data_IF_261587177584
#
_entry.id   IF_261587177584
#
_cell.length_a   1.000
_cell.length_b   1.000
_cell.length_c   1.000
_cell.angle_alpha   90.00
_cell.angle_beta   90.00
_cell.angle_gamma   90.00
#
_symmetry.space_group_name_H-M   'P 1'
#
loop_
_entity.id
_entity.type
_entity.pdbx_description
1 polymer ?
#
# COMPACT_ATOMS: atom_id res chain seq x y z
N UNK A 1 -53.16 59.66 -22.16
CA UNK A 1 -51.99 60.03 -21.74
C UNK A 1 -51.57 60.50 -20.42
N UNK A 2 -50.75 59.69 -19.14
CA UNK A 2 -50.08 59.63 -18.33
C UNK A 2 -49.64 58.61 -17.66
N UNK A 3 -48.39 57.63 -17.84
CA UNK A 3 -47.67 57.56 -16.42
C UNK A 3 -47.57 56.07 -15.81
N UNK A 4 -46.91 55.13 -16.42
CA UNK A 4 -45.48 54.79 -16.43
C UNK A 4 -45.39 54.02 -15.01
N UNK A 5 -44.47 52.80 -15.58
CA UNK A 5 -44.78 51.26 -14.52
C UNK A 5 -43.63 51.80 -13.94
N UNK A 6 -43.86 51.01 -12.68
CA UNK A 6 -42.42 49.97 -12.18
C UNK A 6 -42.61 49.73 -11.02
N UNK A 7 -42.89 48.31 -10.44
CA UNK A 7 -42.94 47.27 -9.69
C UNK A 7 -41.93 46.41 -9.43
N UNK A 8 -40.65 46.93 -8.75
CA UNK A 8 -39.58 45.50 -8.75
C UNK A 8 -40.18 44.51 -8.06
N UNK A 9 -40.09 43.12 -8.95
CA UNK A 9 -40.10 42.19 -7.16
C UNK A 9 -39.07 41.57 -6.76
N UNK A 10 -38.48 41.90 -5.88
CA UNK A 10 -37.39 41.14 -5.24
C UNK A 10 -37.64 39.89 -5.22
N UNK A 11 -36.18 39.08 -5.61
CA UNK A 11 -36.26 37.66 -5.29
C UNK A 11 -35.73 37.31 -4.04
N UNK A 12 -36.64 36.74 -3.21
CA UNK A 12 -36.65 36.29 -2.10
C UNK A 12 -35.93 34.67 -1.88
N UNK A 13 -34.18 34.30 -1.20
CA UNK A 13 -33.55 33.76 -0.87
C UNK A 13 -34.03 32.81 -0.11
N UNK A 14 -34.12 31.71 -0.20
CA UNK A 14 -35.02 30.22 0.45
C UNK A 14 -33.63 29.42 0.84
N UNK A 15 -32.77 29.62 2.35
CA UNK A 15 -32.07 29.29 2.90
C UNK A 15 -32.88 27.98 3.41
N UNK A 16 -32.63 26.83 2.85
CA UNK A 16 -33.39 25.59 3.78
C UNK A 16 -31.81 24.93 4.10
N UNK A 17 -31.68 24.88 5.80
CA UNK A 17 -31.78 24.87 6.90
C UNK A 17 -31.94 23.47 7.00
N UNK A 18 -31.51 22.39 6.40
CA UNK A 18 -31.87 21.00 7.64
C UNK A 18 -31.31 20.35 8.97
N UNK A 19 -32.19 20.20 9.57
CA UNK A 19 -31.68 20.12 11.22
C UNK A 19 -31.02 18.72 11.41
N UNK A 20 -29.69 19.14 12.77
CA UNK A 20 -29.51 18.23 13.80
C UNK A 20 -30.47 17.52 13.78
N UNK A 21 -30.10 15.79 13.80
CA UNK A 21 -30.82 15.22 14.41
C UNK A 21 -29.28 14.79 16.21
N UNK A 22 -29.52 15.07 16.87
CA UNK A 22 -28.57 14.14 17.67
C UNK A 22 -29.28 13.02 18.38
N UNK A 23 -28.60 11.45 18.30
CA UNK A 23 -29.01 10.72 19.28
C UNK A 23 -27.61 9.73 19.27
N UNK A 24 -26.77 9.80 20.43
CA UNK A 24 -27.31 9.36 21.76
C UNK A 24 -25.93 8.71 22.79
N UNK A 25 -25.33 8.95 23.31
CA UNK A 25 -24.46 8.46 23.63
C UNK A 25 -24.61 7.37 24.75
N UNK A 26 -24.56 5.80 24.54
CA UNK A 26 -24.78 5.19 24.92
C UNK A 26 -23.38 4.56 25.31
N UNK A 27 -22.28 4.75 26.64
CA UNK A 27 -21.47 4.34 27.27
C UNK A 27 -21.18 2.83 26.97
N UNK A 28 -20.32 2.04 26.07
CA UNK A 28 -20.02 0.92 26.16
C UNK A 28 -18.91 0.79 27.22
N UNK A 29 -19.31 -0.32 27.96
CA UNK A 29 -17.87 -1.14 29.31
C UNK A 29 -17.36 -1.35 28.37
N UNK A 30 -16.14 -1.29 29.00
CA UNK A 30 -14.60 -1.77 28.34
C UNK A 30 -14.79 -3.31 28.63
N UNK A 31 -14.55 -3.75 27.60
CA UNK A 31 -14.44 -5.63 27.79
C UNK A 31 -13.07 -6.07 27.62
N UNK A 32 -12.43 -6.53 29.31
CA UNK A 32 -11.23 -6.96 29.44
C UNK A 32 -11.55 -8.17 28.55
N UNK A 33 -10.59 -8.41 28.21
CA UNK A 33 -9.97 -10.23 27.48
C UNK A 33 -10.78 -11.30 26.90
N UNK A 34 -10.37 -10.93 25.65
CA UNK A 34 -9.72 -12.10 25.02
C UNK A 34 -9.88 -12.34 23.26
N UNK A 35 -8.96 -11.55 22.73
CA UNK A 35 -7.99 -12.27 21.67
C UNK A 35 -6.32 -11.79 21.19
N UNK A 36 -5.75 -12.22 21.08
CA UNK A 36 -4.36 -12.18 20.88
C UNK A 36 -3.51 -11.05 20.88
N UNK A 37 -3.12 -10.53 21.79
CA UNK A 37 -2.16 -9.11 21.32
C UNK A 37 -1.30 -8.86 20.71
N UNK A 38 -1.34 -8.08 19.61
CA UNK A 38 -0.43 -7.32 19.34
C UNK A 38 -0.22 -6.31 20.22
N UNK A 39 0.83 -6.29 21.04
CA UNK A 39 0.73 -5.00 21.94
C UNK A 39 1.00 -3.47 20.95
N UNK A 40 0.46 -2.71 21.67
CA UNK A 40 1.18 -0.95 21.27
C UNK A 40 2.84 -1.40 21.52
N UNK A 41 3.42 -1.19 20.40
CA UNK A 41 4.68 -1.76 20.58
C UNK A 41 5.57 -0.73 20.83
N UNK A 42 5.15 -0.20 21.99
CA UNK A 42 6.28 1.21 22.85
C UNK A 42 7.67 0.03 22.64
N UNK A 43 8.54 0.49 21.88
CA UNK A 43 9.64 -0.36 22.79
C UNK A 43 10.86 0.74 23.76
N UNK A 44 10.99 0.35 24.84
CA UNK A 44 11.84 1.70 25.79
C UNK A 44 12.53 1.86 25.24
N UNK A 45 12.66 3.45 25.27
CA UNK A 45 13.91 3.78 25.18
C UNK A 45 14.37 4.65 23.60
N UNK A 46 13.19 4.94 22.91
CA UNK A 46 12.78 5.00 21.12
C UNK A 46 12.63 6.39 21.17
N UNK A 47 13.30 7.06 20.60
CA UNK A 47 12.99 8.80 19.95
C UNK A 47 12.00 8.85 19.43
N UNK A 48 10.39 9.23 18.94
CA UNK A 48 9.85 9.46 17.83
C UNK A 48 10.12 10.49 17.11
N UNK A 49 9.84 10.51 16.19
CA UNK A 49 9.83 11.78 15.10
C UNK A 49 9.32 12.89 15.10
N UNK A 50 9.06 13.57 16.24
CA UNK A 50 8.31 14.62 16.49
C UNK A 50 9.59 15.10 17.94
N UNK A 51 10.64 14.21 18.08
CA UNK A 51 11.36 14.45 19.09
C UNK A 51 13.15 14.71 18.55
N UNK A 52 13.24 14.37 17.26
CA UNK A 52 14.18 14.77 16.52
C UNK A 52 14.31 16.32 15.96
N UNK A 53 15.57 16.43 16.83
CA UNK A 53 15.63 17.91 17.49
C UNK A 53 17.51 17.97 16.37
N UNK A 54 18.19 17.28 16.26
CA UNK A 54 19.36 17.04 15.87
C UNK A 54 20.17 15.57 15.03
N UNK A 55 21.19 15.95 14.86
CA UNK A 55 21.56 14.60 13.91
C UNK A 55 22.04 13.51 15.23
N UNK A 56 22.47 13.45 16.29
CA UNK A 56 21.99 12.37 17.39
C UNK A 56 20.73 11.55 17.65
N UNK A 57 19.73 12.14 17.61
CA UNK A 57 18.03 12.38 17.67
C UNK A 57 18.09 11.31 16.32
N UNK A 58 18.38 11.78 15.31
CA UNK A 58 17.90 11.42 13.70
C UNK A 58 18.22 9.77 13.59
N UNK A 59 19.58 9.44 14.21
CA UNK A 59 20.53 8.43 14.16
C UNK A 59 19.09 7.64 15.07
N UNK A 60 19.27 7.94 16.15
CA UNK A 60 18.59 7.20 16.92
C UNK A 60 17.26 6.73 16.61
N UNK A 61 16.63 7.93 16.56
CA UNK A 61 15.19 7.36 15.47
C UNK A 61 14.85 6.40 14.49
N UNK A 62 16.24 6.56 13.26
CA UNK A 62 16.04 5.69 12.49
C UNK A 62 17.24 4.35 12.90
N UNK A 63 17.99 4.12 13.65
CA UNK A 63 18.30 2.48 14.02
C UNK A 63 16.79 2.35 14.63
N UNK A 64 16.25 2.94 15.54
CA UNK A 64 15.04 2.62 16.27
C UNK A 64 13.81 1.70 15.59
N UNK A 65 13.73 2.45 14.06
CA UNK A 65 12.78 2.04 13.22
C UNK A 65 13.29 1.24 12.13
N UNK A 66 14.97 0.77 12.17
CA UNK A 66 15.66 -0.50 11.57
C UNK A 66 14.89 -1.40 12.60
N UNK A 67 15.41 -1.56 13.94
CA UNK A 67 14.97 -2.68 14.98
C UNK A 67 13.73 -3.49 14.91
N UNK A 68 12.84 -2.28 15.03
CA UNK A 68 10.97 -2.57 15.17
C UNK A 68 10.97 -3.03 12.96
N UNK A 69 10.97 -2.99 12.42
CA UNK A 69 11.05 -3.77 10.75
C UNK A 69 11.50 -4.87 10.99
N UNK A 70 13.05 -5.05 11.47
CA UNK A 70 13.60 -6.45 11.75
C UNK A 70 12.70 -7.37 12.17
N UNK A 71 12.24 -6.60 13.35
CA UNK A 71 11.23 -7.42 14.54
C UNK A 71 10.54 -7.93 14.02
N UNK A 72 9.46 -7.67 12.49
CA UNK A 72 8.16 -8.63 11.90
C UNK A 72 8.90 -9.17 11.19
N UNK A 73 7.93 -10.27 11.63
CA UNK A 73 8.51 -11.71 10.67
C UNK A 73 7.67 -12.47 9.99
N UNK A 74 5.87 -11.51 9.95
CA UNK A 74 5.34 -11.84 9.84
C UNK A 74 4.36 -11.08 7.89
N UNK A 75 3.55 -11.91 7.46
CA UNK A 75 3.46 -10.99 5.89
C UNK A 75 2.49 -10.13 6.58
N UNK A 76 1.74 -10.24 7.49
CA UNK A 76 0.71 -8.75 8.22
C UNK A 76 1.12 -7.59 8.55
N UNK A 77 1.85 -8.26 8.96
CA UNK A 77 3.28 -7.07 10.39
C UNK A 77 3.54 -5.98 9.08
N UNK A 78 4.07 -6.55 7.93
CA UNK A 78 5.19 -5.64 7.09
C UNK A 78 3.72 -5.30 5.99
N UNK A 79 2.72 -6.12 5.82
CA UNK A 79 1.71 -5.30 4.89
C UNK A 79 1.53 -3.52 5.83
N UNK A 80 0.92 -3.46 7.46
CA UNK A 80 0.34 -2.60 8.09
C UNK A 80 1.54 -1.70 8.40
N UNK A 81 2.78 -1.72 7.83
CA UNK A 81 3.84 -0.65 8.22
C UNK A 81 3.44 0.47 7.24
N UNK A 82 2.99 0.27 6.01
CA UNK A 82 2.64 1.43 5.27
C UNK A 82 1.55 2.22 5.98
N UNK A 83 0.53 1.77 7.28
CA UNK A 83 -0.12 2.44 7.68
C UNK A 83 0.44 3.13 8.61
N UNK A 84 1.22 2.45 9.68
CA UNK A 84 1.82 2.75 10.54
C UNK A 84 3.45 3.87 10.40
N UNK A 85 4.04 4.03 9.13
CA UNK A 85 4.78 5.01 8.68
C UNK A 85 3.67 6.35 8.42
N UNK A 86 2.92 6.16 7.65
CA UNK A 86 2.08 7.14 7.48
C UNK A 86 1.29 7.67 8.03
N UNK A 87 0.83 7.30 9.39
CA UNK A 87 -0.07 7.95 10.46
C UNK A 87 0.88 8.82 11.29
N UNK A 88 0.83 10.16 11.20
CA UNK A 88 1.00 10.72 12.49
C UNK A 88 1.56 10.66 14.07
N UNK A 89 2.55 10.59 14.39
CA UNK A 89 2.91 9.68 15.71
C UNK A 89 4.24 9.30 15.73
N UNK A 90 4.49 8.24 16.36
CA UNK A 90 5.79 7.81 16.37
C UNK A 90 7.13 7.55 15.41
N UNK A 91 6.68 7.12 14.14
CA UNK A 91 7.14 7.12 13.13
C UNK A 91 7.15 8.35 12.25
N UNK A 92 6.50 9.10 12.37
CA UNK A 92 5.53 10.47 11.25
C UNK A 92 5.80 11.37 12.35
N UNK A 93 6.45 12.67 11.99
CA UNK A 93 6.00 13.93 12.19
C UNK A 93 6.29 15.21 11.51
N UNK A 94 5.24 15.14 10.77
CA UNK A 94 5.67 16.46 9.54
C UNK A 94 6.81 16.12 8.09
N UNK A 95 7.51 16.82 8.51
CA UNK A 95 9.19 16.23 7.55
C UNK A 95 9.90 15.79 8.14
N UNK A 96 9.79 14.68 9.35
CA UNK A 96 10.44 13.76 9.28
C UNK A 96 9.66 12.48 9.71
N UNK A 97 9.74 11.51 8.54
CA UNK A 97 9.33 10.23 7.97
C UNK A 97 10.28 9.56 7.96
N UNK A 98 9.83 8.25 7.44
CA UNK A 98 10.88 7.32 6.93
C UNK A 98 10.42 7.16 5.90
N UNK A 99 11.96 6.49 4.93
CA UNK A 99 11.21 5.56 3.59
C UNK A 99 11.99 4.39 3.74
N UNK A 100 11.26 3.48 3.15
CA UNK A 100 11.99 1.69 3.29
C UNK A 100 13.16 1.60 1.61
N UNK A 101 13.55 1.40 1.24
CA UNK A 101 14.51 1.28 -0.29
C UNK A 101 15.01 -0.42 -0.12
N UNK A 102 14.73 -0.61 -1.67
CA UNK A 102 15.84 -1.54 -1.66
C UNK A 102 17.05 -0.90 -2.06
N UNK A 103 18.41 -1.92 -1.91
CA UNK A 103 19.90 -1.34 -1.77
C UNK A 103 19.74 -1.05 -2.75
N UNK A 104 19.00 -1.39 -3.86
CA UNK A 104 19.27 -0.79 -5.64
C UNK A 104 18.72 0.76 -5.68
N UNK A 105 17.71 1.27 -4.84
CA UNK A 105 17.27 2.62 -4.28
C UNK A 105 16.11 2.39 -5.46
N UNK A 106 15.24 1.23 -5.54
CA UNK A 106 13.75 1.54 -5.44
C UNK A 106 12.67 1.83 -4.01
N UNK A 107 12.28 2.89 -3.91
CA UNK A 107 11.09 2.86 -3.00
C UNK A 107 10.08 2.00 -2.95
N UNK A 108 10.47 1.08 -1.79
CA UNK A 108 9.47 0.22 -1.11
C UNK A 108 8.31 0.93 -0.83
N UNK A 109 8.52 1.49 0.54
CA UNK A 109 7.55 2.48 1.39
C UNK A 109 7.85 3.38 1.78
N UNK A 110 6.77 5.06 1.20
CA UNK A 110 7.13 6.24 1.38
C UNK A 110 6.63 6.38 2.84
N UNK A 111 6.69 7.18 3.66
CA UNK A 111 5.88 7.65 4.82
C UNK A 111 5.07 8.74 5.00
N UNK A 112 5.48 9.45 3.68
CA UNK A 112 4.76 10.66 3.12
C UNK A 112 3.63 10.45 2.09
N UNK A 113 4.56 10.00 0.74
CA UNK A 113 4.17 10.42 -0.60
C UNK A 113 3.69 8.65 -0.88
N UNK A 114 3.15 8.32 -1.12
CA UNK A 114 2.82 6.73 -1.22
C UNK A 114 3.21 6.74 -2.77
N UNK A 115 2.54 7.94 -3.83
CA UNK A 115 2.83 7.78 -5.13
C UNK A 115 4.04 7.40 -5.73
N UNK A 116 5.07 8.15 -4.92
CA UNK A 116 6.34 7.66 -5.14
C UNK A 116 6.56 6.30 -4.92
N UNK A 117 6.26 4.93 -4.43
CA UNK A 117 6.72 3.80 -4.44
C UNK A 117 6.96 3.12 -5.93
N UNK A 118 7.76 2.03 -5.73
CA UNK A 118 8.20 1.66 -6.85
C UNK A 118 8.93 2.39 -8.08
N UNK A 119 9.33 3.87 -7.48
CA UNK A 119 10.67 4.98 -8.19
C UNK A 119 11.64 4.45 -7.78
N UNK A 120 12.86 4.60 -8.66
CA UNK A 120 14.33 4.27 -8.45
C UNK A 120 14.99 5.60 -8.13
N UNK A 121 15.48 5.89 -6.48
CA UNK A 121 16.01 7.13 -6.20
C UNK A 121 17.46 7.63 -6.37
N UNK A 122 18.18 6.34 -7.96
CA UNK A 122 19.44 6.81 -7.37
C UNK A 122 20.16 8.10 -8.21
N UNK A 123 19.45 8.21 -9.20
CA UNK A 123 19.72 9.20 -9.89
C UNK A 123 19.08 11.21 -9.78
N UNK A 124 18.52 10.82 -8.11
CA UNK A 124 18.12 11.97 -7.68
C UNK A 124 19.29 13.14 -7.50
N UNK A 125 19.59 14.01 -7.41
CA UNK A 125 20.27 15.23 -6.73
C UNK A 125 19.64 16.31 -6.12
N UNK A 126 20.46 17.05 -5.84
CA UNK A 126 19.64 18.26 -4.78
C UNK A 126 20.12 19.48 -5.37
N UNK A 127 19.21 21.14 -5.25
CA UNK A 127 19.83 21.93 -5.74
C UNK A 127 20.84 22.09 -5.84
N UNK A 128 21.98 22.08 -5.77
CA UNK A 128 23.46 22.07 -5.98
C UNK A 128 23.89 21.38 -6.75
N UNK A 129 23.49 19.92 -7.53
CA UNK A 129 23.65 19.16 -7.98
C UNK A 129 24.32 17.64 -7.26
N UNK A 130 24.49 18.16 -5.73
CA UNK A 130 25.31 16.67 -4.87
C UNK A 130 24.41 15.45 -5.08
N UNK A 131 24.80 13.98 -5.24
CA UNK A 131 23.87 12.85 -5.93
C UNK A 131 23.74 12.33 -4.89
N UNK A 132 21.96 12.78 -4.02
CA UNK A 132 21.78 12.51 -2.94
C UNK A 132 21.38 11.18 -2.65
N UNK A 133 20.83 10.25 -3.96
CA UNK A 133 20.11 9.21 -3.76
C UNK A 133 21.50 8.29 -3.87
N UNK A 134 22.55 8.29 -4.52
CA UNK A 134 24.21 7.46 -4.61
C UNK A 134 24.17 7.64 -3.24
N UNK A 135 24.90 8.75 -2.29
CA UNK A 135 25.09 8.87 -1.42
C UNK A 135 24.38 8.21 0.10
N UNK A 136 22.65 8.36 -0.51
CA UNK A 136 22.11 7.76 1.04
C UNK A 136 22.22 6.00 0.55
N UNK A 137 22.39 5.73 -0.37
CA UNK A 137 22.59 3.91 -0.75
C UNK A 137 24.66 3.42 -0.10
N UNK A 138 24.96 4.82 -0.90
CA UNK A 138 26.43 4.14 0.12
C UNK A 138 26.53 4.09 1.54
N UNK A 139 25.93 5.42 1.93
CA UNK A 139 26.07 5.53 3.44
C UNK A 139 25.34 4.05 4.32
N UNK A 140 24.57 3.40 3.72
CA UNK A 140 23.09 2.69 4.18
C UNK A 140 24.67 0.98 3.88
N UNK A 141 25.14 1.00 2.87
CA UNK A 141 26.50 -0.12 2.53
C UNK A 141 27.82 0.00 3.69
N UNK A 142 27.53 1.38 3.96
CA UNK A 142 28.93 1.88 5.05
C UNK A 142 28.12 0.99 6.59
N UNK A 143 27.13 0.31 6.67
CA UNK A 143 26.76 0.24 7.63
C UNK A 143 25.57 1.13 8.88
N UNK A 144 25.35 1.96 8.12
CA UNK A 144 24.78 3.29 8.57
C UNK A 144 25.36 4.60 8.72
N UNK A 145 25.33 5.25 7.81
CA UNK A 145 25.70 7.20 7.91
C UNK A 145 24.48 8.40 7.63
N UNK A 146 24.97 9.61 7.74
CA UNK A 146 24.39 10.50 7.54
C UNK A 146 25.11 11.17 6.18
N UNK A 147 24.07 11.77 5.27
CA UNK A 147 23.68 12.39 3.97
C UNK A 147 23.18 13.65 4.24
N UNK A 148 24.26 14.71 4.00
CA UNK A 148 23.48 16.08 3.54
C UNK A 148 23.06 16.20 2.74
N UNK A 149 21.86 17.21 2.13
CA UNK A 149 21.55 17.30 0.91
C UNK A 149 21.17 19.06 1.07
N UNK A 150 20.21 20.12 0.07
CA UNK A 150 20.42 21.04 0.05
C UNK A 150 18.52 20.83 -0.41
N UNK A 151 17.35 21.42 -0.03
CA UNK A 151 16.18 21.16 -0.30
C UNK A 151 15.25 22.63 0.10
N UNK A 152 14.71 23.17 -0.97
CA UNK A 152 13.56 24.94 -0.57
C UNK A 152 14.86 25.39 0.11
N UNK A 153 16.36 25.85 -0.43
CA UNK A 153 17.48 26.43 0.12
C UNK A 153 17.76 26.75 1.13
N UNK A 154 17.78 25.45 1.92
CA UNK A 154 18.21 24.77 3.57
C UNK A 154 19.17 23.83 3.61
N UNK A 155 19.63 23.52 4.07
CA UNK A 155 20.62 22.38 4.60
C UNK A 155 19.97 21.52 5.13
N UNK A 156 19.72 20.28 5.14
CA UNK A 156 18.84 19.33 5.61
C UNK A 156 20.01 17.75 5.59
N UNK A 157 19.53 17.17 6.55
CA UNK A 157 20.01 15.80 6.72
C UNK A 157 19.53 14.82 7.13
N UNK A 158 20.02 13.73 6.17
CA UNK A 158 19.12 12.36 6.36
C UNK A 158 20.33 11.33 7.02
N UNK A 159 19.81 10.39 7.27
CA UNK A 159 20.36 9.20 8.30
C UNK A 159 20.01 7.96 7.06
N UNK A 160 20.89 6.86 6.64
CA UNK A 160 20.83 5.82 5.69
C UNK A 160 21.34 4.66 6.25
N UNK A 161 20.98 3.86 6.75
CA UNK A 161 21.30 2.40 7.51
C UNK A 161 20.50 1.19 6.47
N UNK A 162 21.76 -0.16 6.62
CA UNK A 162 20.82 -1.16 6.45
C UNK A 162 20.51 -1.88 7.05
N UNK A 163 19.38 -3.41 6.69
CA UNK A 163 19.11 -4.07 7.84
C UNK A 163 18.45 -5.43 7.07
N UNK A 164 18.35 -7.01 7.52
CA UNK A 164 18.35 -7.68 6.81
C UNK A 164 16.45 -8.00 7.29
N UNK A 165 15.63 -7.99 6.43
CA UNK A 165 14.16 -8.07 7.01
C UNK A 165 14.06 -9.07 7.78
N UNK A 166 13.45 -9.12 8.36
CA UNK A 166 12.72 -10.12 9.51
C UNK A 166 12.01 -11.31 9.21
N UNK A 167 11.36 -10.90 7.72
CA UNK A 167 10.21 -11.36 7.10
C UNK A 167 11.33 -12.50 5.88
N UNK A 168 11.80 -11.77 4.85
CA UNK A 168 12.36 -12.23 3.58
C UNK A 168 13.78 -12.68 3.85
N UNK A 169 14.64 -12.24 4.83
CA UNK A 169 15.97 -12.45 4.87
C UNK A 169 16.72 -11.23 3.74
N UNK A 170 16.16 -10.73 3.45
CA UNK A 170 16.42 -9.26 1.86
C UNK A 170 16.93 -8.59 3.09
N UNK A 171 18.19 -7.79 2.47
CA UNK A 171 18.58 -6.82 2.54
C UNK A 171 17.63 -5.69 2.09
N UNK A 172 17.42 -4.97 3.43
CA UNK A 172 16.47 -3.50 2.85
C UNK A 172 17.44 -2.08 3.76
N UNK A 173 17.42 -1.08 2.98
CA UNK A 173 17.66 0.36 3.12
C UNK A 173 16.69 0.88 4.00
N UNK A 174 16.99 1.56 5.65
CA UNK A 174 16.30 2.49 5.74
C UNK A 174 16.48 3.87 5.88
N UNK A 175 15.58 4.64 5.65
CA UNK A 175 15.98 6.57 5.20
C UNK A 175 15.39 6.88 6.27
N UNK A 176 15.58 8.04 7.16
CA UNK A 176 14.95 8.59 7.85
C UNK A 176 15.17 10.45 7.57
N UNK A 177 14.51 11.73 7.47
CA UNK A 177 15.05 12.79 7.56
C UNK A 177 15.14 13.27 5.87
N UNK A 178 14.90 12.06 5.05
CA UNK A 178 15.32 12.75 3.88
C UNK A 178 13.26 13.17 3.49
N UNK A 179 13.52 14.29 2.88
CA UNK A 179 12.06 14.97 2.80
C UNK A 179 11.99 15.84 1.47
N UNK A 180 12.70 15.32 0.38
CA UNK A 180 12.91 16.10 -0.87
C UNK A 180 11.70 15.55 -1.97
N UNK A 181 10.99 16.23 -2.33
CA UNK A 181 9.80 15.72 -3.40
C UNK A 181 10.31 15.16 -4.34
N UNK A 182 9.78 13.74 -4.29
CA UNK A 182 10.26 12.93 -5.75
C UNK A 182 9.20 12.64 -6.54
N UNK A 183 7.93 13.49 -6.97
CA UNK A 183 7.09 13.21 -7.59
C UNK A 183 7.82 13.35 -8.84
N UNK A 184 8.27 14.13 -9.22
CA UNK A 184 9.20 14.11 -10.86
C UNK A 184 9.85 13.33 -11.01
N UNK A 185 10.68 12.25 -10.20
CA UNK A 185 11.63 10.72 -10.76
C UNK A 185 10.41 9.76 -11.25
N UNK A 186 11.37 9.56 -12.00
CA UNK A 186 10.43 8.68 -13.36
C UNK A 186 10.24 7.53 -12.84
N UNK A 187 8.59 6.75 -13.77
CA UNK A 187 8.49 5.30 -13.14
C UNK A 187 9.41 4.82 -14.31
N UNK A 188 10.02 4.10 -13.90
CA UNK A 188 10.87 2.89 -14.94
C UNK A 188 10.33 1.63 -14.68
N UNK A 189 10.57 0.54 -15.71
CA UNK A 189 10.06 -0.35 -15.45
C UNK A 189 10.79 -1.30 -17.01
N UNK A 190 11.24 -2.42 -16.69
CA UNK A 190 11.06 -3.87 -17.37
C UNK A 190 9.92 -4.45 -17.60
N UNK A 191 9.16 -4.66 -19.14
CA UNK A 191 8.37 -6.47 -19.25
C UNK A 191 8.68 -6.83 -18.40
N UNK A 192 7.53 -7.67 -18.27
CA UNK A 192 7.20 -8.89 -17.89
C UNK A 192 6.92 -10.06 -18.72
N UNK A 193 7.47 -11.19 -18.70
CA UNK A 193 7.39 -12.35 -19.82
C UNK A 193 5.70 -12.18 -19.99
N UNK A 194 5.25 -12.63 -21.10
CA UNK A 194 4.00 -12.70 -21.48
C UNK A 194 3.73 -14.13 -21.15
N UNK A 195 2.19 -13.51 -19.96
CA UNK A 195 1.93 -15.38 -19.56
C UNK A 195 1.00 -16.42 -20.43
N UNK A 196 0.60 -17.37 -19.78
CA UNK A 196 0.08 -17.87 -21.55
C UNK A 196 -1.29 -17.63 -21.62
N UNK A 197 -2.10 -16.75 -19.97
CA UNK A 197 -3.62 -15.96 -20.40
C UNK A 197 -3.00 -14.57 -19.81
N UNK A 198 -3.16 -13.52 -20.37
CA UNK A 198 -3.19 -12.37 -20.26
C UNK A 198 -4.62 -11.57 -19.62
N UNK A 199 -4.53 -10.31 -18.78
CA UNK A 199 -5.76 -10.34 -18.31
C UNK A 199 -6.49 -9.69 -19.35
N UNK A 200 -6.43 -9.42 -20.52
CA UNK A 200 -7.71 -9.32 -21.91
C UNK A 200 -8.26 -10.93 -21.91
N UNK A 201 -7.33 -11.60 -21.68
CA UNK A 201 -7.90 -13.13 -22.41
C UNK A 201 -8.83 -13.51 -20.91
N UNK A 202 -8.23 -13.39 -20.19
CA UNK A 202 -9.84 -13.67 -18.96
C UNK A 202 -11.28 -13.55 -19.25
N UNK A 203 -11.71 -14.31 -19.64
CA UNK A 203 -13.15 -14.47 -20.04
C UNK A 203 -14.59 -15.55 -19.08
N UNK A 204 -13.39 -16.92 -18.85
CA UNK A 204 -13.78 -17.96 -17.97
C UNK A 204 -13.33 -18.28 -16.48
N UNK A 205 -13.64 -19.03 -16.11
CA UNK A 205 -13.12 -19.59 -15.07
C UNK A 205 -11.97 -20.71 -15.22
N UNK A 206 -11.71 -20.73 -16.09
CA UNK A 206 -9.99 -21.95 -16.48
C UNK A 206 -8.91 -20.66 -16.96
N UNK A 207 -9.81 -19.77 -17.55
CA UNK A 207 -8.78 -18.51 -18.09
C UNK A 207 -8.21 -17.77 -16.51
N UNK A 208 -9.16 -17.39 -16.00
CA UNK A 208 -9.04 -16.95 -14.70
C UNK A 208 -7.70 -17.43 -13.99
N UNK A 209 -8.01 -18.89 -13.63
CA UNK A 209 -7.10 -19.34 -12.49
C UNK A 209 -5.58 -19.22 -13.37
N UNK A 210 -5.66 -19.53 -14.82
CA UNK A 210 -4.43 -19.91 -15.52
C UNK A 210 -3.56 -18.42 -15.30
N UNK A 211 -3.93 -17.69 -15.22
CA UNK A 211 -3.66 -16.09 -15.50
C UNK A 211 -3.36 -15.81 -13.56
N UNK A 212 -4.27 -16.03 -12.60
CA UNK A 212 -3.62 -15.59 -11.07
C UNK A 212 -2.89 -16.71 -10.50
N UNK A 213 -2.58 -17.85 -11.27
CA UNK A 213 -1.52 -18.87 -10.62
C UNK A 213 0.23 -18.12 -10.97
N UNK A 214 -0.34 -17.94 -12.88
CA UNK A 214 0.90 -17.15 -13.45
C UNK A 214 1.54 -15.74 -13.06
N UNK A 215 0.30 -14.92 -12.40
CA UNK A 215 0.66 -14.02 -11.27
C UNK A 215 1.31 -13.97 -9.95
N UNK A 216 0.74 -15.15 -9.15
CA UNK A 216 1.25 -15.60 -8.02
C UNK A 216 2.89 -16.18 -8.23
N UNK A 217 2.82 -16.64 -9.18
CA UNK A 217 4.26 -17.33 -9.68
C UNK A 217 5.33 -15.62 -9.79
N UNK A 218 5.06 -14.95 -10.69
CA UNK A 218 5.35 -13.96 -10.98
C UNK A 218 5.68 -12.87 -9.54
N UNK A 219 4.58 -13.07 -8.85
CA UNK A 219 4.92 -12.49 -7.53
C UNK A 219 6.22 -13.15 -6.42
N UNK A 220 6.14 -14.18 -6.42
CA UNK A 220 6.89 -14.75 -5.50
C UNK A 220 8.06 -15.10 -6.01
N UNK A 221 8.31 -14.99 -7.26
CA UNK A 221 9.67 -15.00 -8.33
C UNK A 221 10.50 -13.59 -7.80
N UNK A 222 9.33 -12.47 -7.65
CA UNK A 222 10.40 -11.21 -7.54
C UNK A 222 10.36 -11.13 -5.97
N UNK A 223 9.37 -11.32 -5.20
CA UNK A 223 9.75 -11.26 -4.16
C UNK A 223 10.86 -11.88 -3.24
N UNK A 224 11.18 -13.44 -3.79
CA UNK A 224 12.31 -14.45 -3.57
C UNK A 224 14.00 -13.78 -4.54
N UNK A 225 13.49 -12.59 -5.38
CA UNK A 225 14.22 -11.95 -6.22
C UNK A 225 15.54 -11.43 -4.45
N UNK A 226 16.93 -11.48 -5.20
CA UNK A 226 18.03 -10.87 -4.18
C UNK A 226 17.78 -9.14 -3.95
N UNK A 227 17.32 -9.14 -2.22
CA UNK A 227 17.52 -7.92 -1.53
C UNK A 227 15.94 -7.40 -2.35
N UNK A 228 15.14 -8.73 -3.00
CA UNK A 228 13.83 -7.63 -3.84
C UNK A 228 13.62 -6.90 -4.54
N UNK A 229 15.02 -6.99 -5.18
CA UNK A 229 15.33 -5.88 -6.70
C UNK A 229 14.00 -6.31 -7.68
N UNK A 230 13.14 -7.47 -7.77
CA UNK A 230 12.82 -7.16 -8.50
C UNK A 230 11.16 -7.24 -8.50
N UNK A 231 10.86 -7.39 -6.87
CA UNK A 231 9.64 -6.69 -6.37
C UNK A 231 8.97 -5.30 -6.70
N UNK A 232 9.59 -4.04 -6.84
CA UNK A 232 9.17 -2.86 -7.20
C UNK A 232 8.68 -3.10 -8.93
N UNK A 233 9.64 -3.14 -9.89
CA UNK A 233 9.51 -3.32 -10.96
C UNK A 233 8.11 -4.34 -11.11
N UNK A 234 7.85 -6.00 -11.05
CA UNK A 234 6.87 -6.78 -11.00
C UNK A 234 5.30 -5.77 -10.89
N UNK A 235 5.38 -5.05 -9.67
CA UNK A 235 4.27 -4.56 -9.06
C UNK A 235 3.87 -2.84 -10.26
N UNK A 236 5.22 -2.46 -10.69
CA UNK A 236 4.63 -1.52 -11.55
C UNK A 236 4.20 -2.24 -12.98
N UNK A 237 4.71 -2.98 -13.33
CA UNK A 237 4.19 -3.93 -14.44
C UNK A 237 2.50 -4.44 -14.22
N UNK A 238 2.56 -4.66 -13.07
CA UNK A 238 0.94 -5.75 -12.84
C UNK A 238 0.09 -4.35 -12.53
N UNK A 239 0.92 -3.36 -12.58
CA UNK A 239 -0.16 -1.71 -12.60
C UNK A 239 -0.41 -1.11 -14.34
N UNK A 240 0.02 -1.41 -15.10
CA UNK A 240 0.04 -1.00 -16.35
C UNK A 240 -1.56 -1.64 -17.35
N UNK A 241 -2.23 -0.80 -17.81
CA UNK A 241 -3.25 -1.08 -17.71
C UNK A 241 -3.06 -1.24 -19.43
N UNK A 242 -3.72 -1.73 -19.87
CA UNK A 242 -3.76 -2.77 -21.54
C UNK A 242 -2.37 -3.84 -21.85
N UNK A 243 -1.64 -3.47 -20.23
CA UNK A 243 -0.53 -4.51 -20.41
C UNK A 243 -0.89 -5.93 -20.37
N UNK A 244 -0.01 -7.22 -20.02
CA UNK A 244 -0.78 -8.49 -19.78
C UNK A 244 -1.22 -8.62 -18.24
N UNK A 245 -1.14 -8.39 -17.64
CA UNK A 245 -1.40 -8.33 -16.01
C UNK A 245 -2.69 -7.08 -15.48
N UNK A 246 -2.85 -6.47 -16.40
CA UNK A 246 -4.03 -5.56 -16.35
C UNK A 246 -4.86 -5.00 -17.00
N UNK A 247 -5.79 -5.44 -17.87
CA UNK A 247 -6.91 -5.00 -18.02
C UNK A 247 -8.61 -4.59 -17.95
N UNK A 248 -9.00 -3.42 -17.38
CA UNK A 248 -10.91 -3.09 -17.19
C UNK A 248 -10.55 -3.34 -15.67
N UNK A 249 -11.52 -4.76 -15.66
CA UNK A 249 -11.56 -4.80 -14.49
C UNK A 249 -10.92 -6.15 -14.00
N UNK A 250 -10.35 -6.54 -14.52
CA UNK A 250 -8.94 -7.68 -14.40
C UNK A 250 -7.94 -7.22 -14.30
N UNK A 251 -8.10 -7.49 -12.68
CA UNK A 251 -6.52 -6.77 -12.09
C UNK A 251 -6.02 -7.91 -10.89
N UNK A 252 -4.68 -7.60 -10.63
CA UNK A 252 -4.24 -8.56 -9.61
C UNK A 252 -4.21 -7.97 -8.31
N UNK A 253 -4.06 -8.50 -7.02
CA UNK A 253 -4.33 -8.21 -5.73
C UNK A 253 -3.76 -9.14 -4.94
N UNK A 254 -2.47 -8.44 -4.02
CA UNK A 254 -2.17 -9.59 -2.98
C UNK A 254 -2.66 -9.41 -1.63
N UNK A 255 -2.92 -9.95 -0.78
CA UNK A 255 -3.67 -10.03 0.58
C UNK A 255 -3.00 -10.98 1.72
N UNK A 256 -2.76 -10.86 3.34
CA UNK A 256 -2.41 -11.49 3.87
C UNK A 256 -3.32 -12.16 4.62
N UNK A 257 -3.41 -13.21 5.22
CA UNK A 257 -4.60 -14.21 5.67
C UNK A 257 -5.40 -13.22 6.49
N UNK A 258 -4.94 -12.28 7.32
CA UNK A 258 -5.58 -11.02 7.96
C UNK A 258 -6.37 -10.15 7.48
N UNK A 259 -6.23 -10.36 6.06
CA UNK A 259 -6.91 -9.47 5.06
C UNK A 259 -6.35 -8.22 5.03
N UNK A 260 -5.31 -7.79 5.10
CA UNK A 260 -4.28 -6.62 5.15
C UNK A 260 -3.84 -6.78 3.49
N UNK A 261 -4.12 -5.26 2.69
CA UNK A 261 -3.70 -5.39 1.10
C UNK A 261 -1.87 -4.94 1.41
N UNK A 262 -1.10 -6.02 0.62
CA UNK A 262 0.12 -5.69 0.24
C UNK A 262 0.23 -4.96 -1.23
N UNK A 263 -0.30 -5.36 -2.12
CA UNK A 263 -0.37 -4.84 -3.39
C UNK A 263 -2.06 -4.55 -4.09
N UNK A 264 -1.95 -3.85 -4.65
CA UNK A 264 -3.46 -3.83 -5.34
C UNK A 264 -3.38 -3.28 -6.80
N UNK A 265 -3.95 -4.10 -8.28
CA UNK A 265 -3.11 -3.24 -9.44
C UNK A 265 -4.39 -2.31 -9.84
N UNK A 266 -5.30 -2.15 -9.41
CA UNK A 266 -6.81 -0.84 -9.35
C UNK A 266 -6.30 0.04 -8.84
N UNK A 267 -6.32 -0.14 -6.93
CA UNK A 267 -6.05 1.31 -6.09
C UNK A 267 -5.68 1.23 -5.36
N UNK A 268 -4.43 1.30 -5.18
CA UNK A 268 -3.20 1.10 -4.58
C UNK A 268 -3.23 2.16 -3.21
N UNK A 269 -3.68 3.25 -3.89
CA UNK A 269 -3.96 4.19 -2.54
C UNK A 269 -4.82 4.22 -1.54
N UNK A 270 -5.92 3.18 -1.97
CA UNK A 270 -7.04 3.16 -1.52
C UNK A 270 -7.15 1.85 -0.83
N UNK A 271 -6.58 0.88 -1.02
CA UNK A 271 -6.20 -1.02 -0.35
C UNK A 271 -4.89 -0.50 0.02
N UNK A 272 -4.40 -0.37 -0.08
CA UNK A 272 -2.72 -0.95 0.09
C UNK A 272 -1.98 -0.48 1.76
N UNK A 273 -1.85 -1.60 2.18
CA UNK A 273 -1.40 -1.28 3.78
C UNK A 273 -2.48 -1.19 5.12
N UNK A 274 -3.31 -1.60 4.33
CA UNK A 274 -5.22 -1.10 5.24
C UNK A 274 -5.59 -2.44 5.52
N UNK A 275 -5.89 -2.96 6.18
CA UNK A 275 -7.20 -3.92 6.43
C UNK A 275 -8.49 -3.68 6.03
N UNK A 276 -8.89 -4.73 5.36
CA UNK A 276 -10.25 -4.47 4.78
C UNK A 276 -11.48 -4.16 5.79
N UNK A 277 -11.79 -3.17 6.21
CA UNK A 277 -12.79 -2.57 7.03
C UNK A 277 -13.92 -3.58 7.46
N UNK A 278 -14.47 -4.24 6.50
CA UNK A 278 -15.56 -5.31 6.95
C UNK A 278 -15.26 -6.62 6.62
N UNK A 279 -13.77 -7.18 6.83
CA UNK A 279 -13.44 -8.26 6.31
C UNK A 279 -14.60 -9.55 6.46
N UNK A 280 -15.53 -9.49 7.66
CA UNK A 280 -16.75 -10.19 7.50
C UNK A 280 -17.98 -9.80 6.68
N UNK A 281 -17.84 -8.69 5.77
CA UNK A 281 -18.96 -7.98 4.60
C UNK A 281 -19.90 -9.14 3.74
N UNK A 282 -21.09 -9.17 4.13
CA UNK A 282 -21.46 -9.83 3.05
C UNK A 282 -21.79 -9.41 2.51
N UNK A 283 -21.90 -10.14 1.16
CA UNK A 283 -22.91 -9.10 -0.26
C UNK A 283 -24.25 -9.61 -0.30
N UNK A 284 -24.98 -9.17 -0.97
CA UNK A 284 -26.59 -9.60 -0.91
C UNK A 284 -27.30 -10.49 -1.01
N UNK A 285 -26.34 -11.74 -1.13
CA UNK A 285 -26.84 -12.91 -0.95
C UNK A 285 -26.17 -13.52 0.21
N UNK A 286 -25.54 -12.85 1.15
CA UNK A 286 -25.32 -13.45 2.38
C UNK A 286 -23.11 -13.72 1.90
N UNK A 287 -22.72 -14.02 0.46
CA UNK A 287 -21.63 -14.17 1.15
C UNK A 287 -20.86 -13.47 1.81
N UNK A 288 -19.55 -14.49 2.32
CA UNK A 288 -18.13 -13.73 2.80
C UNK A 288 -17.33 -13.69 2.00
N UNK A 289 -17.27 -12.95 0.39
CA UNK A 289 -16.32 -13.04 -0.37
C UNK A 289 -15.18 -12.73 0.14
N UNK A 290 -14.90 -11.74 1.14
CA UNK A 290 -13.04 -11.92 1.47
C UNK A 290 -13.21 -12.83 2.48
N UNK A 291 -13.62 -13.22 3.05
CA UNK A 291 -13.24 -14.65 4.02
C UNK A 291 -12.98 -15.86 3.13
N UNK A 292 -14.35 -16.20 2.33
CA UNK A 292 -13.95 -17.17 1.33
C UNK A 292 -12.32 -17.05 0.23
N UNK A 293 -12.58 -16.10 0.20
CA UNK A 293 -11.26 -15.54 -0.95
C UNK A 293 -9.93 -15.97 -0.27
N UNK A 294 -9.60 -15.66 1.16
CA UNK A 294 -8.80 -15.78 1.95
C UNK A 294 -8.43 -17.82 2.27
N UNK A 295 -9.43 -18.22 2.45
CA UNK A 295 -9.85 -19.65 2.62
C UNK A 295 -9.24 -20.31 1.54
N UNK A 296 -9.91 -19.82 0.02
CA UNK A 296 -9.69 -20.26 -1.11
C UNK A 296 -7.43 -20.41 -1.56
N UNK A 297 -7.46 -19.07 -1.42
CA UNK A 297 -5.86 -19.20 -1.03
C UNK A 297 -4.77 -19.60 -0.11
N UNK A 298 -5.41 -19.67 1.12
CA UNK A 298 -4.60 -20.71 2.40
C UNK A 298 -4.84 -22.11 2.08
N UNK A 299 -6.16 -22.17 1.32
CA UNK A 299 -6.12 -23.96 0.22
C UNK A 299 -5.51 -24.50 -0.52
N UNK A 300 -4.91 -23.60 -1.15
CA UNK A 300 -3.78 -23.80 -2.47
C UNK A 300 -4.68 -23.44 -4.03
N UNK A 301 -6.10 -22.56 -3.82
CA UNK A 301 -6.24 -22.49 -5.09
C UNK A 301 -7.88 -22.58 -4.33
N UNK A 302 -8.66 -21.67 -5.43
CA UNK A 302 -10.08 -21.87 -5.04
C UNK A 302 -11.16 -20.48 -6.21
N UNK A 303 -12.14 -21.09 -6.21
CA UNK A 303 -13.05 -19.99 -7.00
C UNK A 303 -14.31 -19.63 -6.07
N UNK A 304 -14.38 -18.24 -6.35
CA UNK A 304 -15.23 -17.34 -5.09
C UNK A 304 -16.40 -16.47 -5.72
N UNK A 305 -17.76 -16.91 -5.63
CA UNK A 305 -18.70 -16.31 -6.26
C UNK A 305 -19.74 -15.05 -5.69
N UNK A 306 -19.71 -13.84 -6.43
CA UNK A 306 -20.06 -12.94 -4.84
C UNK A 306 -20.55 -11.79 -6.12
N UNK A 307 -21.33 -10.57 -5.73
CA UNK A 307 -21.97 -9.43 -5.63
C UNK A 307 -20.97 -8.63 -5.50
N UNK A 308 -20.63 -7.60 -6.45
CA UNK A 308 -20.01 -6.76 -6.22
C UNK A 308 -19.89 -5.39 -7.57
N UNK A 309 -19.74 -3.84 -6.71
CA UNK A 309 -19.68 -3.07 -7.71
C UNK A 309 -19.25 -3.60 -9.00
N UNK A 310 -19.79 -2.60 -10.04
CA UNK A 310 -18.93 -3.15 -11.70
C UNK A 310 -19.07 -1.84 -12.27
N UNK A 311 -17.57 -1.49 -12.13
CA UNK A 311 -17.07 0.11 -12.50
C UNK A 311 -17.65 0.43 -14.17
N UNK A 312 -18.32 -0.77 -14.56
CA UNK A 312 -18.78 -0.77 -16.41
C UNK A 312 -20.36 -0.26 -15.94
N UNK A 313 -21.07 -0.76 -14.45
CA UNK A 313 -22.66 -0.89 -15.07
C UNK A 313 -22.92 1.09 -13.72
N UNK A 314 -23.50 1.43 -14.51
CA UNK A 314 -23.82 2.72 -13.54
C UNK A 314 -25.18 2.23 -12.60
N UNK A 315 -24.68 2.59 -10.97
CA UNK A 315 -25.95 2.31 -10.11
C UNK A 315 -26.17 0.89 -9.40
N UNK A 316 -25.27 0.00 -9.97
CA UNK A 316 -25.41 -1.12 -9.19
C UNK A 316 -24.55 -1.48 -7.22
N UNK A 317 -24.01 -0.13 -6.91
CA UNK A 317 -22.87 0.02 -5.77
C UNK A 317 -23.74 -0.68 -4.86
N UNK A 318 -25.35 -0.51 -5.27
CA UNK A 318 -26.29 -1.46 -3.75
C UNK A 318 -26.06 -2.54 -4.09
N UNK A 319 -26.64 -3.69 -5.26
CA UNK A 319 -26.72 -4.74 -5.12
C UNK A 319 -25.63 -5.67 -5.74
N UNK A 320 -24.55 -4.44 -6.51
CA UNK A 320 -23.44 -5.27 -7.03
C UNK A 320 -23.61 -5.96 -8.67
N UNK A 321 -22.62 -6.85 -9.51
CA UNK A 321 -23.25 -7.75 -10.46
C UNK A 321 -22.41 -8.78 -9.86
N UNK A 322 -22.87 -9.99 -10.71
CA UNK A 322 -22.15 -11.20 -10.35
C UNK A 322 -20.29 -11.23 -10.69
N UNK A 323 -19.95 -11.33 -9.81
CA UNK A 323 -18.52 -11.51 -10.01
C UNK A 323 -17.65 -13.09 -9.96
N UNK A 324 -16.82 -13.21 -10.37
CA UNK A 324 -16.48 -14.75 -10.51
C UNK A 324 -14.70 -14.34 -10.07
N UNK A 325 -14.21 -14.43 -9.13
CA UNK A 325 -12.75 -14.65 -8.09
C UNK A 325 -12.36 -16.23 -8.08
N UNK A 326 -10.66 -16.06 -8.68
CA UNK A 326 -10.05 -17.04 -8.15
C UNK A 326 -9.07 -16.62 -7.58
N UNK A 327 -8.44 -17.00 -6.35
CA UNK A 327 -7.59 -17.16 -5.32
C UNK A 327 -6.71 -18.35 -5.05
N UNK A 328 -5.42 -17.98 -4.85
CA UNK A 328 -3.96 -19.05 -4.84
C UNK A 328 -3.26 -18.38 -3.58
N UNK A 329 -2.54 -19.12 -2.86
CA UNK A 329 -1.98 -19.10 -1.96
C UNK A 329 -0.24 -19.56 -2.17
N UNK A 330 0.61 -18.61 -1.77
CA UNK A 330 2.20 -18.96 -1.74
C UNK A 330 2.62 -18.71 -0.61
N UNK A 331 3.95 -19.05 -0.22
CA UNK A 331 4.63 -18.88 0.97
C UNK A 331 6.28 -18.71 0.92
N UNK A 332 6.47 -17.68 1.40
CA UNK A 332 8.06 -17.66 1.35
C UNK A 332 8.75 -19.20 1.74
N UNK A 333 9.63 -19.93 1.26
CA UNK A 333 10.29 -20.63 1.83
C UNK A 333 10.65 -20.43 3.57
N UNK A 334 10.70 -21.19 4.41
CA UNK A 334 10.80 -21.23 6.17
C UNK A 334 9.70 -20.26 6.68
N UNK A 335 8.68 -20.00 6.17
CA UNK A 335 7.70 -18.94 6.67
C UNK A 335 6.46 -19.44 6.68
N UNK A 336 5.71 -19.63 7.23
CA UNK A 336 4.25 -20.48 7.79
C UNK A 336 2.87 -19.22 7.14
N UNK A 337 3.22 -18.46 6.79
CA UNK A 337 2.26 -17.44 6.44
C UNK A 337 2.22 -17.42 5.11
N UNK A 338 0.80 -17.52 4.59
CA UNK A 338 0.11 -17.23 3.21
C UNK A 338 0.26 -15.63 2.72
N UNK A 339 0.86 -16.04 1.47
CA UNK A 339 0.90 -14.56 0.93
C UNK A 339 -1.01 -14.97 -0.55
N UNK A 340 -1.85 -14.63 -0.46
CA UNK A 340 -3.03 -14.76 -1.07
C UNK A 340 -2.79 -14.03 -2.06
N UNK A 341 -3.05 -14.71 -3.17
CA UNK A 341 -2.85 -13.52 -4.69
C UNK A 341 -4.22 -13.79 -5.23
N UNK A 342 -5.10 -12.70 -6.06
CA UNK A 342 -6.30 -13.17 -6.22
C UNK A 342 -6.77 -12.15 -7.70
N UNK A 343 -7.16 -12.47 -8.38
CA UNK A 343 -7.96 -11.89 -9.64
C UNK A 343 -9.54 -11.83 -9.23
N UNK A 344 -10.14 -11.09 -9.85
CA UNK A 344 -12.52 -11.41 -10.93
C UNK A 344 -12.21 -10.84 -11.98
N UNK A 345 -13.28 -11.43 -12.39
CA UNK A 345 -14.28 -10.91 -13.70
C UNK A 345 -15.73 -10.88 -13.64
N UNK A 346 -16.29 -10.11 -14.05
CA UNK A 346 -17.87 -10.04 -14.26
C UNK A 346 -17.90 -10.51 -15.37
N UNK A 347 -18.82 -11.51 -15.28
CA UNK A 347 -18.94 -12.51 -16.26
C UNK A 347 -20.29 -11.50 -17.29
N UNK A 348 -20.33 -11.99 -18.27
CA UNK A 348 -21.02 -11.84 -19.98
C UNK A 348 -21.99 -12.42 -19.29
N UNK A 349 -24.15 -11.97 -19.39
CA UNK A 349 -24.94 -12.53 -19.47
C UNK A 349 -25.36 -13.90 -20.58
#
# INVERSE_FOLDING_TARGET
MRREETKMIRFTTLFLALALLVAGCVAIPPEDEAAGGAGSGETPGRITASEVTDRAALKTFVEGAKRYQEAITTVTGIARLRDVYRAEGPWKSGSIFLMTLTPNGNILIHGDDPTVENKRIVAVEDEEGRPVGQALLAAAERGGDFVDYRWEGVERTAYAVNFTSGLSGNTVVMVGGFAQDLSSVPVEFTPLPRPEVTAAEVVDRETLAIFVEAAAKEYLDATLSPNLSELPNAKTVFRQEGGYWKSGSVYVFVISTEGYTLFHGGFPLRFEGRQFEDIDREDVNGVRYLRELLAAGEAGGGYVEYMFDNPAVEGDEAFGSPKIAYATGFRIPGRDQVFVVASGFYPEE
#
